data_IF_140104169885
#
_entry.id   IF_140104169885
#
_cell.length_a   1.000
_cell.length_b   1.000
_cell.length_c   1.000
_cell.angle_alpha   90.00
_cell.angle_beta   90.00
_cell.angle_gamma   90.00
#
_symmetry.space_group_name_H-M   'P 1'
#
loop_
_entity.id
_entity.type
_entity.pdbx_description
1 polymer ?
#
# COMPACT_ATOMS: atom_id res chain seq x y z
N UNK A 1 -28.62 -6.40 6.22
CA UNK A 1 -30.18 -5.15 5.40
C UNK A 1 -29.13 -4.61 4.46
N UNK A 2 -30.13 -4.26 3.45
CA UNK A 2 -30.17 -4.12 2.32
C UNK A 2 -30.84 -2.71 2.24
N UNK A 3 -30.68 -1.88 1.72
CA UNK A 3 -32.00 -1.06 1.33
C UNK A 3 -31.31 -0.05 0.41
N UNK A 4 -32.38 -0.04 -0.69
CA UNK A 4 -32.40 0.86 -1.68
C UNK A 4 -32.76 2.37 -1.78
N UNK A 5 -32.44 3.33 -2.42
CA UNK A 5 -32.53 4.59 -2.45
C UNK A 5 -33.06 5.00 -3.43
N UNK A 6 -33.51 4.93 -4.58
CA UNK A 6 -33.15 5.72 -6.10
C UNK A 6 -34.06 7.14 -5.96
N UNK A 7 -33.03 7.79 -6.73
CA UNK A 7 -33.40 8.96 -7.10
C UNK A 7 -34.05 9.73 -5.83
N UNK A 8 -32.55 9.84 -5.40
CA UNK A 8 -32.65 10.46 -3.73
C UNK A 8 -32.06 11.28 -3.47
N UNK A 9 -31.70 12.01 -2.09
CA UNK A 9 -31.14 12.78 -1.75
C UNK A 9 -29.94 12.59 -0.78
N UNK A 10 -28.82 13.12 -0.46
CA UNK A 10 -28.11 13.14 0.19
C UNK A 10 -28.92 13.29 2.29
N UNK A 11 -29.46 14.11 2.05
CA UNK A 11 -30.52 14.52 3.48
C UNK A 11 -31.36 13.57 3.74
N UNK A 12 -32.18 12.87 2.70
CA UNK A 12 -33.06 12.02 2.46
C UNK A 12 -32.25 10.38 2.92
N UNK A 13 -30.95 10.06 2.67
CA UNK A 13 -30.23 9.06 2.84
C UNK A 13 -29.69 9.46 4.68
N UNK A 14 -29.28 10.48 5.07
CA UNK A 14 -29.13 10.76 5.95
C UNK A 14 -30.05 10.44 7.49
N UNK A 15 -31.29 10.86 7.29
CA UNK A 15 -32.09 10.81 7.53
C UNK A 15 -32.64 9.11 8.20
N UNK A 16 -32.70 8.69 6.93
CA UNK A 16 -32.84 7.31 6.90
C UNK A 16 -31.69 6.60 7.27
N UNK A 17 -30.64 6.59 7.47
CA UNK A 17 -29.38 6.38 8.56
C UNK A 17 -29.74 6.35 9.48
N UNK A 18 -29.97 7.91 10.28
CA UNK A 18 -30.73 7.84 12.06
C UNK A 18 -31.69 6.78 12.14
N UNK A 19 -33.40 6.87 11.37
CA UNK A 19 -34.40 6.18 11.45
C UNK A 19 -33.78 4.38 12.07
N UNK A 20 -32.90 4.28 10.79
CA UNK A 20 -31.99 2.82 10.98
C UNK A 20 -31.07 2.55 12.30
N UNK A 21 -30.60 3.75 13.16
CA UNK A 21 -30.17 3.15 14.54
C UNK A 21 -30.97 3.26 15.19
N UNK A 22 -32.08 4.24 15.19
CA UNK A 22 -33.13 4.12 16.12
C UNK A 22 -33.75 2.98 16.85
N UNK A 23 -33.93 2.70 15.32
CA UNK A 23 -35.30 1.11 15.75
C UNK A 23 -33.62 -0.50 15.43
N UNK A 24 -32.69 -0.28 15.29
CA UNK A 24 -31.86 -1.43 15.00
C UNK A 24 -30.69 -1.73 16.63
N UNK A 25 -31.24 -1.17 17.58
CA UNK A 25 -30.74 -1.13 18.62
C UNK A 25 -29.04 -0.55 18.73
N UNK A 26 -28.86 -0.34 19.94
CA UNK A 26 -27.33 -0.48 20.11
C UNK A 26 -26.12 -0.65 19.09
N UNK A 27 -26.19 -1.66 17.69
CA UNK A 27 -25.25 -1.64 17.09
C UNK A 27 -24.10 -0.69 16.74
N UNK A 28 -24.58 0.53 16.89
CA UNK A 28 -23.92 2.25 16.68
C UNK A 28 -22.42 2.17 17.23
N UNK A 29 -22.00 1.24 18.44
CA UNK A 29 -20.94 1.44 19.19
C UNK A 29 -19.56 1.45 18.49
N UNK A 30 -18.87 2.04 17.97
CA UNK A 30 -17.23 2.19 18.37
C UNK A 30 -16.69 2.74 16.93
N UNK A 31 -16.98 3.03 16.16
CA UNK A 31 -16.86 3.57 14.82
C UNK A 31 -16.00 4.68 14.98
N UNK A 32 -14.58 4.69 14.75
CA UNK A 32 -13.17 5.10 15.37
C UNK A 32 -13.16 6.15 13.71
N UNK A 33 -13.38 6.25 12.96
CA UNK A 33 -13.39 6.55 11.53
C UNK A 33 -14.41 6.47 10.17
N UNK A 34 -14.15 7.52 9.57
CA UNK A 34 -14.86 7.57 8.27
C UNK A 34 -14.34 7.34 6.81
N UNK A 35 -14.82 6.21 6.87
CA UNK A 35 -13.70 5.52 5.16
C UNK A 35 -14.35 6.21 3.96
N UNK A 36 -14.06 7.33 3.13
CA UNK A 36 -14.78 7.49 1.79
C UNK A 36 -13.71 6.80 0.30
N UNK A 37 -14.93 5.99 0.19
CA UNK A 37 -13.94 5.11 -1.46
C UNK A 37 -14.38 5.67 -1.78
N UNK A 38 -13.48 6.20 -3.32
CA UNK A 38 -14.17 6.96 -4.47
C UNK A 38 -13.58 6.00 -5.88
N UNK A 39 -14.54 5.44 -6.58
CA UNK A 39 -13.92 4.57 -7.41
C UNK A 39 -15.36 5.00 -8.33
N UNK A 40 -15.23 4.28 -9.99
CA UNK A 40 -16.22 3.93 -11.10
C UNK A 40 -17.42 3.34 -10.73
N UNK A 41 -18.49 3.50 -11.14
CA UNK A 41 -19.71 2.48 -11.15
C UNK A 41 -19.47 1.34 -11.65
N UNK A 42 -19.17 -0.01 -10.91
CA UNK A 42 -19.19 -1.26 -11.54
C UNK A 42 -18.94 -2.20 -11.10
N UNK A 43 -17.83 -3.09 -10.94
CA UNK A 43 -17.45 -4.44 -10.57
C UNK A 43 -16.44 -4.00 -9.29
N UNK A 44 -15.72 -3.42 -9.70
CA UNK A 44 -14.43 -2.48 -8.78
C UNK A 44 -15.19 -1.90 -7.60
N UNK A 45 -16.37 -0.99 -7.45
CA UNK A 45 -16.57 -0.99 -6.43
C UNK A 45 -17.65 -1.96 -5.41
N UNK A 46 -17.73 -3.09 -5.68
CA UNK A 46 -17.95 -4.16 -5.16
C UNK A 46 -16.99 -4.99 -4.04
N UNK A 47 -15.99 -4.91 -5.14
CA UNK A 47 -14.68 -5.53 -4.56
C UNK A 47 -13.84 -4.63 -3.70
N UNK A 48 -14.13 -3.36 -3.81
CA UNK A 48 -13.55 -1.93 -2.59
C UNK A 48 -14.39 -2.39 -1.78
N UNK A 49 -15.81 -2.31 -1.53
CA UNK A 49 -16.57 -2.60 -0.34
C UNK A 49 -16.63 -3.76 0.44
N UNK A 50 -16.03 -5.12 -0.71
CA UNK A 50 -15.25 -5.98 0.44
C UNK A 50 -14.08 -5.90 1.48
N UNK A 51 -13.33 -5.95 0.75
CA UNK A 51 -11.66 -4.96 1.07
C UNK A 51 -12.34 -4.44 2.63
N UNK A 52 -13.38 -3.35 2.62
CA UNK A 52 -13.29 -2.26 3.59
C UNK A 52 -14.16 -3.10 5.06
N UNK A 53 -14.98 -4.36 4.30
CA UNK A 53 -15.68 -4.90 5.30
C UNK A 53 -14.67 -5.59 6.03
N UNK A 54 -14.12 -6.41 5.62
CA UNK A 54 -12.75 -6.93 5.63
C UNK A 54 -11.75 -6.42 6.93
N UNK A 55 -11.12 -5.10 6.27
CA UNK A 55 -10.52 -3.97 7.13
C UNK A 55 -11.64 -4.00 8.03
N UNK A 56 -12.36 -3.20 8.16
CA UNK A 56 -13.49 -2.88 9.52
C UNK A 56 -13.94 -3.84 10.67
N UNK A 57 -13.35 -5.13 10.44
CA UNK A 57 -13.38 -5.89 11.53
C UNK A 57 -12.14 -5.40 13.00
N UNK A 58 -11.22 -5.21 12.02
CA UNK A 58 -10.02 -4.84 13.07
C UNK A 58 -10.03 -3.34 13.07
N UNK A 59 -10.62 -2.28 12.36
CA UNK A 59 -10.77 -0.35 12.26
C UNK A 59 -12.47 -0.46 12.54
N UNK A 60 -13.13 -0.71 13.25
CA UNK A 60 -14.75 -0.34 12.68
C UNK A 60 -14.51 1.32 12.31
N UNK A 61 -15.23 1.31 10.86
CA UNK A 61 -15.76 2.52 10.20
C UNK A 61 -16.86 2.90 9.66
N UNK A 62 -17.63 4.14 9.40
CA UNK A 62 -18.68 4.28 8.49
C UNK A 62 -17.90 4.43 7.18
N UNK A 63 -18.28 3.50 6.18
CA UNK A 63 -18.05 3.14 4.88
C UNK A 63 -18.68 4.19 3.94
N UNK A 64 -18.43 5.21 3.28
CA UNK A 64 -19.14 5.56 1.96
C UNK A 64 -18.52 5.63 1.09
N UNK A 65 -18.69 4.83 -0.06
CA UNK A 65 -18.25 4.66 -1.16
C UNK A 65 -19.20 5.94 -2.68
N UNK A 66 -18.44 6.15 -2.88
CA UNK A 66 -18.60 7.57 -3.92
C UNK A 66 -17.96 6.98 -5.39
N UNK A 67 -19.68 6.22 -6.35
CA UNK A 67 -19.39 5.37 -7.21
C UNK A 67 -19.67 6.62 -8.29
N UNK A 68 -18.76 6.73 -9.43
CA UNK A 68 -18.61 8.19 -9.98
C UNK A 68 -19.45 6.69 -11.49
N UNK A 69 -20.82 7.08 -11.97
CA UNK A 69 -21.38 7.07 -13.37
C UNK A 69 -21.21 7.56 -14.14
N UNK A 70 -22.29 7.40 -15.63
CA UNK A 70 -21.76 8.33 -16.46
C UNK A 70 -22.10 9.73 -16.45
N UNK A 71 -21.62 10.94 -17.04
CA UNK A 71 -21.17 12.38 -16.72
C UNK A 71 -22.51 12.24 -18.10
N UNK A 72 -22.74 11.69 -18.77
CA UNK A 72 -23.81 12.38 -20.29
C UNK A 72 -25.10 11.65 -19.55
N UNK A 73 -25.43 11.02 -18.40
CA UNK A 73 -26.27 10.55 -17.98
C UNK A 73 -27.34 12.10 -17.19
N UNK A 74 -28.80 11.87 -17.27
CA UNK A 74 -29.34 13.00 -16.52
C UNK A 74 -28.69 12.72 -15.07
N UNK A 75 -28.42 14.02 -14.31
CA UNK A 75 -28.26 14.36 -12.56
C UNK A 75 -29.38 13.85 -12.31
N UNK A 76 -28.55 13.03 -11.21
CA UNK A 76 -29.30 11.59 -10.33
C UNK A 76 -28.26 11.11 -9.24
N UNK A 77 -28.83 11.20 -8.12
CA UNK A 77 -28.44 10.19 -6.93
C UNK A 77 -29.09 9.09 -6.86
N UNK A 78 -28.52 8.39 -6.82
CA UNK A 78 -29.05 6.89 -6.20
C UNK A 78 -27.96 6.24 -5.24
N UNK A 79 -28.72 5.69 -3.86
CA UNK A 79 -28.31 5.31 -2.67
C UNK A 79 -28.13 4.30 -2.39
N UNK A 80 -27.84 3.09 -1.79
CA UNK A 80 -27.64 1.94 -1.19
C UNK A 80 -27.21 1.84 0.19
N UNK A 81 -27.81 2.02 1.42
CA UNK A 81 -27.94 1.75 2.51
C UNK A 81 -27.42 0.20 2.93
N UNK A 82 -26.38 -0.62 3.30
CA UNK A 82 -26.04 -1.63 3.93
C UNK A 82 -25.92 -1.81 5.42
N UNK A 83 -26.03 -2.01 6.24
CA UNK A 83 -25.78 -2.70 7.72
C UNK A 83 -25.98 -4.01 8.50
N UNK A 84 -25.37 -4.33 9.16
CA UNK A 84 -25.23 -5.60 9.45
C UNK A 84 -24.78 -6.59 8.76
N UNK A 85 -24.56 -8.18 8.40
CA UNK A 85 -23.88 -8.95 7.76
C UNK A 85 -23.28 -8.52 6.78
N UNK A 86 -24.49 -7.92 5.97
CA UNK A 86 -23.81 -7.32 5.07
C UNK A 86 -23.20 -6.42 4.98
N UNK A 87 -22.74 -5.88 5.71
CA UNK A 87 -21.65 -4.31 5.72
C UNK A 87 -20.43 -4.95 6.89
N UNK A 88 -20.02 -6.43 7.23
CA UNK A 88 -19.52 -6.91 8.12
C UNK A 88 -19.56 -5.95 9.52
N UNK A 89 -18.14 -5.31 10.00
CA UNK A 89 -18.48 -4.38 11.25
C UNK A 89 -18.86 -3.41 10.87
N UNK A 90 -19.13 -2.80 10.12
CA UNK A 90 -19.36 -1.32 9.43
C UNK A 90 -20.75 -1.00 9.45
N UNK A 91 -20.93 0.26 8.51
CA UNK A 91 -22.16 0.57 7.93
C UNK A 91 -21.52 1.25 6.86
N UNK A 92 -22.09 0.65 5.99
CA UNK A 92 -22.01 0.92 4.27
C UNK A 92 -22.89 2.12 3.93
N UNK A 93 -22.72 3.04 3.13
CA UNK A 93 -23.07 3.71 2.49
C UNK A 93 -22.90 4.16 1.06
N UNK A 94 -23.16 3.43 -0.05
CA UNK A 94 -23.09 3.41 -1.77
C UNK A 94 -23.75 4.67 -2.08
N UNK A 95 -23.05 5.61 -3.04
CA UNK A 95 -23.53 6.58 -3.31
C UNK A 95 -23.25 6.57 -4.92
N UNK A 96 -24.66 6.17 -5.68
CA UNK A 96 -24.35 6.19 -7.08
C UNK A 96 -24.22 7.73 -7.91
N UNK A 97 -23.35 8.40 -8.18
CA UNK A 97 -23.87 9.96 -8.60
C UNK A 97 -23.71 10.15 -10.16
N UNK A 98 -24.56 10.21 -10.80
CA UNK A 98 -24.49 10.48 -12.54
C UNK A 98 -25.07 12.03 -12.80
N UNK A 99 -24.34 12.07 -14.28
CA UNK A 99 -24.50 13.31 -14.68
C UNK A 99 -23.39 14.62 -13.85
N UNK A 100 -24.07 15.71 -14.21
CA UNK A 100 -23.37 16.55 -13.24
C UNK A 100 -22.65 16.46 -12.01
N UNK A 101 -23.62 15.42 -11.19
CA UNK A 101 -23.36 15.20 -9.74
C UNK A 101 -22.44 14.17 -9.56
N UNK A 102 -21.67 13.71 -10.94
CA UNK A 102 -20.54 12.45 -11.01
C UNK A 102 -19.14 13.43 -10.27
N UNK A 103 -19.15 14.30 -10.62
CA UNK A 103 -18.05 15.78 -10.42
C UNK A 103 -18.02 16.23 -8.96
N UNK A 104 -19.19 16.42 -8.26
CA UNK A 104 -19.76 16.75 -6.76
C UNK A 104 -19.53 15.85 -5.59
N UNK A 105 -18.91 14.69 -5.63
CA UNK A 105 -18.38 13.92 -4.47
C UNK A 105 -18.57 14.54 -3.42
N UNK A 106 -17.44 15.44 -3.19
CA UNK A 106 -17.32 16.03 -1.39
C UNK A 106 -18.75 16.63 -1.23
N UNK A 107 -19.52 17.34 -1.84
CA UNK A 107 -21.02 17.66 -1.36
C UNK A 107 -21.88 16.62 -0.90
N UNK A 108 -21.79 15.44 -1.33
CA UNK A 108 -22.58 14.69 -1.25
C UNK A 108 -22.10 13.54 0.32
N UNK A 109 -20.94 13.39 0.53
CA UNK A 109 -20.23 12.82 1.66
C UNK A 109 -20.28 14.17 2.80
N UNK A 110 -20.07 15.07 2.95
CA UNK A 110 -19.89 15.88 4.08
C UNK A 110 -21.12 15.53 5.17
N UNK A 111 -22.54 15.59 4.28
CA UNK A 111 -23.12 14.92 5.78
C UNK A 111 -23.20 14.16 6.53
N UNK A 112 -22.86 13.54 5.42
CA UNK A 112 -22.74 11.54 5.87
C UNK A 112 -21.88 11.93 6.82
N UNK A 113 -20.57 12.37 7.06
CA UNK A 113 -19.56 12.08 8.21
C UNK A 113 -19.21 11.69 9.83
N UNK A 114 -18.75 11.53 10.04
CA UNK A 114 -19.07 10.93 12.13
C UNK A 114 -18.75 12.25 12.06
N UNK A 115 -19.16 13.21 13.20
CA UNK A 115 -18.93 14.16 13.71
C UNK A 115 -17.45 13.80 14.57
N UNK A 116 -16.26 14.67 14.50
CA UNK A 116 -15.32 14.55 15.43
C UNK A 116 -14.24 12.71 15.28
N UNK A 117 -14.62 12.89 13.61
CA UNK A 117 -13.87 11.33 13.69
C UNK A 117 -12.65 11.69 12.81
N UNK A 118 -11.80 11.12 11.99
CA UNK A 118 -10.87 10.95 11.08
C UNK A 118 -11.54 10.75 9.82
N UNK A 119 -11.21 11.71 8.89
CA UNK A 119 -11.58 11.39 7.68
C UNK A 119 -10.46 10.76 6.80
N UNK A 120 -10.50 9.33 6.41
CA UNK A 120 -9.74 8.42 4.86
C UNK A 120 -10.43 8.36 3.84
N UNK A 121 -9.50 8.66 2.91
CA UNK A 121 -10.22 8.92 1.27
C UNK A 121 -9.26 7.80 0.98
N UNK A 122 -10.11 6.79 -0.07
CA UNK A 122 -9.17 5.61 -0.60
C UNK A 122 -9.57 5.57 -1.96
N UNK A 123 -8.54 6.07 -2.91
CA UNK A 123 -8.70 5.42 -4.70
C UNK A 123 -8.14 3.82 -4.86
N UNK A 124 -9.50 3.27 -4.93
CA UNK A 124 -8.34 1.93 -5.70
C UNK A 124 -7.84 1.36 -6.75
N UNK A 125 -8.61 2.07 -7.28
CA UNK A 125 -7.99 2.03 -8.84
C UNK A 125 -7.32 3.23 -9.60
N UNK A 126 -8.35 4.40 -9.81
CA UNK A 126 -8.01 5.51 -10.43
C UNK A 126 -8.02 7.01 -9.50
N UNK A 127 -7.05 7.35 -8.80
CA UNK A 127 -6.45 8.11 -8.21
C UNK A 127 -6.50 9.80 -8.87
N UNK A 128 -7.02 10.72 -8.15
CA UNK A 128 -6.85 11.94 -9.18
C UNK A 128 -5.08 12.06 -9.25
N UNK A 129 -5.05 13.43 -10.22
CA UNK A 129 -3.33 13.54 -9.90
C UNK A 129 -2.77 14.05 -8.73
N UNK A 130 -3.26 14.98 -7.64
CA UNK A 130 -3.05 15.28 -7.09
C UNK A 130 -4.19 15.25 -6.31
N UNK A 131 -4.26 13.91 -5.23
CA UNK A 131 -5.04 13.72 -4.22
C UNK A 131 -5.26 14.59 -2.87
N UNK A 132 -4.30 15.02 -2.72
CA UNK A 132 -4.52 16.55 -1.95
C UNK A 132 -5.27 17.79 -2.32
N UNK A 133 -5.99 17.90 -3.27
CA UNK A 133 -6.57 19.07 -4.48
C UNK A 133 -7.88 18.53 -4.72
N UNK A 134 -8.12 17.15 -4.38
CA UNK A 134 -9.38 16.34 -4.99
C UNK A 134 -9.98 16.93 -3.78
N UNK A 135 -11.79 17.28 -4.00
CA UNK A 135 -12.55 17.94 -2.78
C UNK A 135 -13.01 16.63 -1.82
N UNK A 136 -12.77 15.48 -2.26
CA UNK A 136 -12.65 14.25 -1.16
C UNK A 136 -11.41 14.56 -0.87
N UNK A 137 -10.45 14.40 -1.23
CA UNK A 137 -8.78 14.42 -0.41
C UNK A 137 -8.50 15.90 0.58
N UNK A 138 -9.63 16.93 0.49
CA UNK A 138 -9.13 18.18 0.76
C UNK A 138 -10.11 17.71 2.39
N UNK A 139 -11.12 16.63 2.44
CA UNK A 139 -11.93 16.24 3.35
C UNK A 139 -11.12 15.50 4.50
N UNK A 140 -10.11 15.31 3.97
CA UNK A 140 -8.93 13.91 4.43
C UNK A 140 -8.18 14.23 5.04
N UNK A 141 -7.61 13.54 5.98
CA UNK A 141 -6.80 13.51 7.16
C UNK A 141 -5.50 12.51 6.61
N UNK A 142 -6.03 11.42 5.57
CA UNK A 142 -5.16 10.49 5.13
C UNK A 142 -5.34 10.41 3.63
N UNK A 143 -5.07 10.19 2.60
CA UNK A 143 -5.44 9.64 1.51
C UNK A 143 -4.50 8.42 1.00
N UNK A 144 -5.36 7.81 0.39
CA UNK A 144 -4.55 6.25 0.19
C UNK A 144 -5.24 5.89 -1.36
N UNK A 145 -3.92 5.74 -2.22
CA UNK A 145 -4.01 5.36 -3.61
C UNK A 145 -3.56 3.96 -3.44
N UNK A 146 -3.87 3.35 -4.67
CA UNK A 146 -3.11 2.29 -5.53
C UNK A 146 -2.53 2.29 -6.74
N UNK A 147 -1.65 2.70 -7.07
CA UNK A 147 -0.18 2.64 -7.99
C UNK A 147 -0.79 1.37 -8.93
N UNK A 148 -0.32 0.27 -7.76
CA UNK A 148 -0.67 -1.07 -8.71
C UNK A 148 -1.65 -1.39 -9.80
N UNK A 149 -2.69 -0.78 -8.98
CA UNK A 149 -4.41 -1.03 -9.73
C UNK A 149 -4.88 0.29 -11.36
N UNK A 150 -4.00 1.19 -11.28
CA UNK A 150 -4.12 2.00 -11.76
C UNK A 150 -3.50 1.21 -13.50
N UNK A 151 -4.42 2.06 -14.95
CA UNK A 151 -4.22 1.24 -15.84
C UNK A 151 -2.69 1.36 -16.26
N UNK A 152 -1.86 2.71 -15.87
CA UNK A 152 -0.74 2.89 -16.13
C UNK A 152 0.28 3.06 -14.54
N UNK A 153 1.21 1.64 -13.74
CA UNK A 153 0.95 1.93 -12.47
C UNK A 153 2.22 2.61 -12.45
N UNK A 154 3.46 2.57 -13.49
CA UNK A 154 4.15 3.30 -13.38
C UNK A 154 4.45 4.81 -13.42
N UNK A 155 3.42 5.45 -14.34
CA UNK A 155 2.80 6.65 -14.49
C UNK A 155 1.75 7.17 -13.30
N UNK A 156 1.59 6.35 -12.64
CA UNK A 156 0.80 6.65 -11.27
C UNK A 156 1.46 7.01 -10.43
N UNK A 157 2.49 6.20 -9.97
CA UNK A 157 3.64 6.10 -8.87
C UNK A 157 4.11 7.31 -9.07
N UNK A 158 5.05 7.80 -10.72
CA UNK A 158 5.58 9.15 -10.84
C UNK A 158 4.44 10.50 -10.60
N UNK A 159 3.33 10.28 -10.87
CA UNK A 159 2.38 11.32 -10.38
C UNK A 159 2.23 11.37 -8.71
N UNK A 160 2.66 10.35 -8.03
CA UNK A 160 2.99 10.59 -6.96
C UNK A 160 4.35 11.03 -5.76
N UNK A 161 4.69 10.76 -6.66
CA UNK A 161 6.34 11.93 -6.69
C UNK A 161 6.19 12.99 -6.64
N UNK A 162 5.67 13.42 -7.48
CA UNK A 162 5.37 14.57 -7.94
C UNK A 162 4.36 15.70 -7.15
N UNK A 163 3.52 14.91 -6.52
CA UNK A 163 2.19 15.94 -5.84
C UNK A 163 1.85 15.03 -4.30
N UNK A 164 2.81 14.22 -3.73
CA UNK A 164 3.13 13.97 -2.51
C UNK A 164 2.57 15.48 -1.62
N UNK A 165 1.76 14.90 -0.86
CA UNK A 165 1.44 15.56 0.57
C UNK A 165 1.50 14.96 1.49
N UNK A 166 2.05 15.69 2.71
CA UNK A 166 1.90 14.89 3.93
C UNK A 166 0.49 14.36 4.07
N UNK A 167 0.30 12.90 4.57
CA UNK A 167 -1.00 11.93 4.81
C UNK A 167 -1.13 11.21 3.42
N UNK A 168 -0.56 11.33 2.53
CA UNK A 168 -0.81 10.74 1.43
C UNK A 168 0.01 8.90 1.43
N UNK A 169 -0.21 7.86 1.14
CA UNK A 169 0.43 6.87 0.81
C UNK A 169 -0.77 6.06 -0.46
N UNK A 170 0.61 5.03 -0.48
CA UNK A 170 -0.11 4.09 -1.54
C UNK A 170 0.25 2.61 -1.43
N UNK A 171 -1.15 1.79 -1.60
CA UNK A 171 -0.85 0.21 -1.23
C UNK A 171 0.09 -0.28 -1.93
N UNK A 172 0.99 0.53 -2.84
CA UNK A 172 2.39 -0.45 -3.19
C UNK A 172 3.24 -0.32 -2.72
N UNK A 173 3.42 0.94 -1.26
CA UNK A 173 4.05 0.64 -0.58
C UNK A 173 3.85 -0.20 0.65
N UNK A 174 2.60 0.07 1.30
CA UNK A 174 2.20 -1.01 2.12
C UNK A 174 2.13 -2.83 2.00
N UNK A 175 2.17 -2.76 0.57
CA UNK A 175 2.20 -4.39 0.32
C UNK A 175 4.17 -4.49 0.39
N UNK A 176 4.88 -4.08 0.61
CA UNK A 176 6.31 -3.95 1.32
C UNK A 176 6.51 -4.55 2.33
N UNK A 177 5.82 -4.06 3.38
CA UNK A 177 5.84 -4.16 5.14
C UNK A 177 6.49 -5.60 5.23
N UNK A 178 6.22 -6.35 4.64
CA UNK A 178 7.12 -7.72 5.20
C UNK A 178 8.19 -7.70 4.71
N UNK A 179 8.34 -7.51 2.91
CA UNK A 179 9.47 -6.95 2.96
C UNK A 179 10.68 -6.41 3.17
N UNK A 180 9.93 -5.17 3.34
CA UNK A 180 11.28 -4.25 4.83
C UNK A 180 11.95 -5.08 5.83
N UNK A 181 10.94 -5.66 6.62
CA UNK A 181 11.00 -6.23 7.73
C UNK A 181 11.57 -7.53 7.61
N UNK A 182 11.72 -8.46 6.75
CA UNK A 182 12.51 -9.74 6.67
C UNK A 182 13.74 -8.89 6.38
N UNK A 183 14.19 -8.13 5.20
CA UNK A 183 15.63 -7.81 4.88
C UNK A 183 16.07 -7.04 6.35
N UNK A 184 15.32 -5.94 7.06
CA UNK A 184 16.22 -5.31 7.87
C UNK A 184 16.16 -6.13 9.01
N UNK A 185 15.48 -7.24 9.12
CA UNK A 185 16.14 -8.46 10.11
C UNK A 185 17.16 -9.16 10.17
N UNK A 186 17.19 -9.26 8.15
CA UNK A 186 18.32 -10.09 8.18
C UNK A 186 19.62 -9.45 8.57
N UNK A 187 19.81 -8.12 8.25
CA UNK A 187 20.81 -7.21 8.38
C UNK A 187 21.53 -7.08 9.75
N UNK A 188 20.49 -7.44 10.99
CA UNK A 188 20.39 -7.33 12.28
C UNK A 188 21.20 -8.73 12.79
N UNK A 189 21.91 -9.90 12.06
CA UNK A 189 22.34 -11.16 11.81
C UNK A 189 23.70 -10.54 11.83
N UNK A 190 24.75 -11.24 12.29
CA UNK A 190 26.27 -11.30 12.16
C UNK A 190 26.12 -11.79 10.27
N UNK A 191 27.35 -12.09 9.75
CA UNK A 191 28.19 -10.69 10.26
C UNK A 191 27.79 -9.33 10.14
N UNK A 192 28.02 -8.40 10.63
CA UNK A 192 27.45 -6.91 10.54
C UNK A 192 28.46 -6.36 9.92
N UNK A 193 28.35 -6.52 8.65
CA UNK A 193 28.98 -5.66 7.58
C UNK A 193 27.93 -4.86 6.79
N UNK A 194 28.39 -3.62 6.49
CA UNK A 194 27.98 -2.75 5.75
C UNK A 194 27.71 -3.37 4.33
N UNK A 195 26.19 -2.88 3.51
CA UNK A 195 25.71 -3.20 2.66
C UNK A 195 27.22 -2.21 1.63
N UNK A 196 26.74 -2.97 0.19
CA UNK A 196 28.13 -2.11 -1.04
C UNK A 196 27.05 -1.54 -2.16
N UNK A 197 26.03 -2.67 -2.22
CA UNK A 197 25.48 -2.49 -2.96
C UNK A 197 24.18 -2.94 -3.05
N UNK A 198 22.96 -3.06 -3.82
CA UNK A 198 21.62 -3.85 -3.74
C UNK A 198 21.00 -3.92 -5.29
N UNK A 199 20.31 -5.17 -5.61
CA UNK A 199 19.60 -5.25 -6.77
C UNK A 199 17.97 -5.56 -6.17
N UNK A 200 17.24 -4.91 -6.45
CA UNK A 200 15.98 -5.51 -6.60
C UNK A 200 15.27 -5.98 -7.89
N UNK A 201 15.03 -7.29 -7.82
CA UNK A 201 14.37 -7.88 -9.22
C UNK A 201 12.60 -8.06 -9.78
N UNK A 202 12.21 -7.39 -10.22
CA UNK A 202 10.57 -8.20 -10.44
C UNK A 202 10.01 -7.31 -11.69
N UNK A 203 8.33 -7.66 -11.58
CA UNK A 203 8.18 -7.28 -12.81
C UNK A 203 8.01 -6.06 -13.57
N UNK A 204 8.21 -4.94 -14.70
CA UNK A 204 8.04 -3.97 -15.27
C UNK A 204 7.32 -2.98 -14.61
N UNK A 205 6.23 -3.05 -14.90
CA UNK A 205 5.55 -2.47 -14.54
C UNK A 205 4.76 -2.57 -13.49
N UNK A 206 5.96 -2.69 -11.88
CA UNK A 206 5.66 -2.97 -10.53
C UNK A 206 6.16 -1.96 -10.00
N UNK A 207 5.00 -0.78 -9.10
CA UNK A 207 5.23 0.41 -8.58
C UNK A 207 5.95 -0.15 -7.23
N UNK A 208 5.54 -1.36 -6.60
CA UNK A 208 5.83 -1.95 -5.13
C UNK A 208 7.52 -2.54 -5.57
N UNK A 209 8.16 -2.77 -6.59
CA UNK A 209 9.61 -3.02 -6.90
C UNK A 209 10.46 -2.03 -7.04
N UNK A 210 9.56 -0.80 -7.34
CA UNK A 210 10.79 0.10 -7.64
C UNK A 210 10.61 1.11 -6.52
N UNK A 211 9.57 1.09 -5.51
CA UNK A 211 9.46 2.14 -3.90
C UNK A 211 10.65 0.82 -3.06
N UNK A 212 10.63 -0.82 -3.49
CA UNK A 212 11.47 -1.33 -2.58
C UNK A 212 13.11 -0.99 -3.37
N UNK A 213 13.38 -0.85 -4.69
CA UNK A 213 14.50 -0.38 -4.79
C UNK A 213 15.44 1.07 -3.98
N UNK A 214 13.96 1.97 -4.17
CA UNK A 214 14.61 3.54 -3.74
C UNK A 214 14.45 3.72 -2.16
N UNK A 215 13.80 2.81 -1.32
CA UNK A 215 13.84 2.45 0.00
C UNK A 215 15.30 2.13 0.19
N UNK A 216 15.78 1.20 -0.50
CA UNK A 216 16.86 0.42 -0.21
C UNK A 216 18.07 1.25 -0.32
N UNK A 217 18.38 2.06 -1.51
CA UNK A 217 18.96 3.49 -1.85
C UNK A 217 18.78 4.48 -1.44
N UNK A 218 17.73 4.84 -0.61
CA UNK A 218 17.61 5.97 -0.01
C UNK A 218 18.21 5.62 2.04
N UNK A 219 17.88 4.27 2.42
CA UNK A 219 18.44 4.06 3.77
C UNK A 219 19.12 3.11 3.93
N UNK A 220 20.18 2.65 3.11
CA UNK A 220 21.61 2.43 2.97
C UNK A 220 22.52 3.09 2.20
N UNK A 221 22.44 4.17 1.29
CA UNK A 221 22.92 4.81 0.87
C UNK A 221 24.27 4.10 -0.13
N UNK A 222 23.59 3.26 -0.74
CA UNK A 222 24.59 2.42 -1.81
C UNK A 222 23.47 2.58 -3.09
N UNK A 223 24.53 2.37 -3.92
CA UNK A 223 23.94 1.97 -5.24
C UNK A 223 22.90 0.72 -5.39
N UNK A 224 21.69 1.03 -5.70
CA UNK A 224 20.92 -0.01 -6.33
C UNK A 224 20.44 -0.05 -7.61
N UNK A 225 20.01 -1.49 -7.61
CA UNK A 225 19.88 -1.87 -9.24
C UNK A 225 18.55 -1.89 -9.46
N UNK A 226 17.75 -2.08 -10.54
CA UNK A 226 16.09 -2.13 -10.47
C UNK A 226 16.18 -2.98 -11.24
N UNK A 227 15.86 -4.92 -11.65
CA UNK A 227 16.49 -5.50 -13.10
C UNK A 227 14.90 -5.72 -12.72
N UNK A 228 14.76 -5.85 -14.39
CA UNK A 228 13.40 -6.15 -14.88
C UNK A 228 13.25 -7.66 -15.36
N UNK A 229 12.19 -8.08 -14.89
CA UNK A 229 11.59 -9.93 -14.90
C UNK A 229 10.81 -9.91 -15.75
N UNK A 230 10.80 -10.78 -16.49
CA UNK A 230 9.56 -11.04 -17.56
C UNK A 230 8.64 -11.66 -17.38
N UNK A 231 8.54 -12.61 -16.00
CA UNK A 231 7.84 -13.62 -15.19
C UNK A 231 7.79 -13.10 -13.73
N UNK A 232 6.49 -13.34 -13.78
CA UNK A 232 5.77 -13.22 -12.48
C UNK A 232 5.10 -11.74 -11.71
N UNK A 233 4.32 -11.65 -10.91
CA UNK A 233 3.63 -10.62 -10.30
C UNK A 233 4.40 -9.95 -9.32
N UNK A 234 5.11 -8.79 -9.62
CA UNK A 234 5.57 -7.99 -8.34
C UNK A 234 7.35 -8.12 -7.97
N UNK A 235 7.49 -7.88 -7.06
CA UNK A 235 9.02 -8.62 -6.76
C UNK A 235 9.05 -10.07 -6.52
N UNK A 236 10.73 -10.25 -7.07
CA UNK A 236 11.15 -11.59 -7.16
C UNK A 236 12.09 -11.48 -6.31
N UNK A 237 12.73 -11.07 -6.64
CA UNK A 237 13.96 -10.62 -5.24
C UNK A 237 14.67 -9.54 -5.09
N UNK A 238 15.02 -9.58 -3.97
CA UNK A 238 15.85 -8.61 -3.34
C UNK A 238 17.37 -8.92 -3.12
N UNK A 239 18.49 -8.53 -2.85
CA UNK A 239 19.67 -8.99 -2.75
C UNK A 239 20.70 -7.82 -2.06
N UNK A 240 20.90 -8.01 -1.05
CA UNK A 240 22.14 -7.21 -0.25
C UNK A 240 23.41 -7.39 -0.35
N UNK A 241 24.31 -6.81 -1.01
CA UNK A 241 25.88 -7.32 -1.61
C UNK A 241 26.37 -6.96 -0.72
N UNK A 242 27.37 -7.76 0.07
CA UNK A 242 28.04 -7.48 1.20
C UNK A 242 29.84 -7.78 1.15
N UNK A 243 30.83 -7.56 1.92
CA UNK A 243 31.93 -8.34 1.37
C UNK A 243 32.26 -9.92 1.46
N UNK A 244 31.64 -10.20 2.41
CA UNK A 244 31.18 -11.55 3.00
C UNK A 244 30.39 -12.32 2.34
N UNK A 245 29.90 -12.00 1.22
CA UNK A 245 28.74 -12.55 0.53
C UNK A 245 27.31 -12.02 0.58
N UNK A 246 26.21 -11.94 -0.08
CA UNK A 246 25.24 -11.36 -0.26
C UNK A 246 24.04 -12.12 0.73
N UNK A 247 23.12 -10.86 1.08
CA UNK A 247 22.17 -11.33 1.70
C UNK A 247 21.01 -11.30 0.35
N UNK A 248 20.27 -12.63 0.14
CA UNK A 248 19.26 -12.85 -0.28
C UNK A 248 17.92 -13.18 -0.24
N UNK A 249 16.81 -12.97 -0.43
CA UNK A 249 15.48 -12.97 -0.82
C UNK A 249 14.85 -13.68 -1.89
N UNK A 250 14.61 -14.33 -2.61
CA UNK A 250 13.74 -15.13 -3.53
C UNK A 250 12.62 -15.50 -3.51
N UNK A 251 11.49 -14.85 -3.51
CA UNK A 251 10.16 -15.70 -4.04
C UNK A 251 9.85 -16.07 -5.48
N UNK A 252 9.83 -17.12 -6.11
CA UNK A 252 9.61 -16.97 -7.04
C UNK A 252 7.86 -16.87 -8.04
N UNK A 253 7.22 -17.80 -6.64
CA UNK A 253 5.85 -18.38 -6.79
C UNK A 253 4.52 -16.86 -6.35
N UNK A 254 5.38 -16.22 -5.46
CA UNK A 254 4.37 -14.30 -4.76
C UNK A 254 3.94 -15.27 -3.44
N UNK A 255 4.37 -16.32 -2.54
CA UNK A 255 3.82 -17.16 -1.82
C UNK A 255 5.08 -17.39 -0.32
N UNK A 256 6.11 -18.23 -1.16
CA UNK A 256 7.34 -18.20 -0.33
C UNK A 256 8.56 -18.33 -0.82
N UNK A 257 9.22 -17.54 0.04
CA UNK A 257 10.60 -16.80 -0.23
C UNK A 257 11.62 -18.10 0.65
N UNK A 258 12.83 -18.08 -0.19
CA UNK A 258 13.93 -18.63 0.39
C UNK A 258 14.99 -17.37 0.83
N UNK A 259 15.41 -17.18 2.09
CA UNK A 259 16.53 -16.35 3.02
C UNK A 259 17.44 -17.01 2.44
N UNK A 260 18.53 -16.51 2.08
CA UNK A 260 20.15 -17.09 1.99
C UNK A 260 20.72 -16.11 2.19
N UNK A 261 21.47 -16.43 3.42
CA UNK A 261 22.69 -15.38 3.77
C UNK A 261 24.00 -16.58 4.07
N UNK A 262 25.22 -15.51 3.84
CA UNK A 262 26.72 -16.18 4.08
C UNK A 262 26.88 -16.96 5.60
N UNK A 263 27.53 -18.34 5.52
CA UNK A 263 27.50 -19.22 6.70
C UNK A 263 26.31 -19.31 6.95
N UNK A 264 25.42 -19.42 6.77
CA UNK A 264 24.01 -20.08 7.73
C UNK A 264 23.09 -21.13 6.06
N UNK A 265 22.22 -22.04 6.85
CA UNK A 265 21.74 -22.77 6.07
C UNK A 265 20.25 -22.24 5.42
N UNK A 266 19.90 -21.88 4.12
CA UNK A 266 18.72 -21.04 3.45
C UNK A 266 17.70 -22.00 4.51
N UNK A 267 16.82 -20.27 4.49
CA UNK A 267 15.68 -20.77 5.52
C UNK A 267 14.29 -20.21 4.47
N UNK A 268 13.39 -21.17 4.83
CA UNK A 268 12.17 -20.84 4.10
C UNK A 268 11.15 -19.97 4.85
N UNK A 269 10.82 -18.60 3.97
CA UNK A 269 9.95 -17.33 5.15
C UNK A 269 8.80 -17.49 4.37
N UNK A 270 7.49 -17.35 4.71
CA UNK A 270 6.13 -16.96 4.57
C UNK A 270 6.25 -15.14 4.13
N UNK A 271 6.20 -15.58 2.54
CA UNK A 271 6.08 -14.06 1.89
C UNK A 271 5.07 -14.02 0.89
N UNK A 272 3.77 -14.10 1.54
CA UNK A 272 2.54 -13.50 0.80
C UNK A 272 2.63 -12.26 0.17
N UNK A 273 2.07 -12.46 -1.34
CA UNK A 273 1.89 -11.40 -1.89
C UNK A 273 0.20 -10.54 -1.13
N UNK A 274 0.68 -9.56 0.00
CA UNK A 274 -0.55 -9.20 0.58
C UNK A 274 -1.70 -8.55 -0.59
N UNK A 275 -2.73 -8.93 0.12
CA UNK A 275 -4.06 -8.97 -0.53
C UNK A 275 -4.57 -7.06 -0.23
N UNK A 276 -5.40 -6.77 -1.05
CA UNK A 276 -5.72 -5.55 -0.82
C UNK A 276 -6.85 -4.99 0.60
N UNK A 277 -6.84 -6.01 1.08
CA UNK A 277 -7.73 -5.86 2.70
C UNK A 277 -6.79 -5.75 3.68
N UNK A 278 -5.79 -6.34 3.24
CA UNK A 278 -4.62 -6.82 4.57
C UNK A 278 -3.75 -5.22 4.64
N UNK A 279 -3.47 -4.45 3.57
CA UNK A 279 -2.95 -3.19 2.82
C UNK A 279 -3.78 -2.36 3.61
N UNK A 280 -5.35 -2.17 3.18
CA UNK A 280 -6.22 -1.84 4.13
C UNK A 280 -6.17 -1.44 5.35
N UNK A 281 -6.42 -2.40 6.27
CA UNK A 281 -6.39 -2.45 7.26
C UNK A 281 -4.79 -2.22 8.16
N UNK A 282 -4.04 -2.39 7.59
CA UNK A 282 -2.84 -1.54 8.19
C UNK A 282 -2.65 -0.05 7.65
N UNK A 283 -3.44 0.54 6.84
CA UNK A 283 -3.53 2.03 6.68
C UNK A 283 -4.44 2.42 7.79
N UNK A 284 -5.53 1.66 7.51
CA UNK A 284 -6.59 2.11 9.00
C UNK A 284 -5.91 2.70 10.12
N UNK A 285 -5.38 1.22 10.46
CA UNK A 285 -4.37 1.77 11.95
C UNK A 285 -3.39 2.36 12.25
N UNK A 286 -2.63 3.20 11.39
CA UNK A 286 -2.36 4.72 11.93
C UNK A 286 -2.56 5.51 10.89
N UNK A 287 -2.92 6.50 10.88
CA UNK A 287 -3.36 7.89 10.48
C UNK A 287 -2.50 8.96 10.71
N UNK A 288 -1.15 8.43 11.10
CA UNK A 288 0.30 9.52 11.06
C UNK A 288 1.07 9.64 9.56
N UNK A 289 1.27 10.60 9.39
CA UNK A 289 2.27 10.69 7.77
C UNK A 289 2.90 9.61 8.24
N UNK A 290 3.56 9.10 6.83
CA UNK A 290 4.62 7.98 6.69
C UNK A 290 5.66 8.53 6.02
N UNK A 291 6.72 9.22 7.12
CA UNK A 291 8.06 9.69 6.83
C UNK A 291 9.58 8.91 6.22
N UNK A 292 9.15 7.33 5.93
CA UNK A 292 9.65 6.62 5.39
C UNK A 292 9.02 6.43 4.25
N UNK A 293 7.74 6.94 3.77
CA UNK A 293 6.98 6.62 2.55
C UNK A 293 7.81 7.48 1.83
N UNK A 294 7.88 8.66 2.05
CA UNK A 294 8.01 9.85 1.89
C UNK A 294 9.54 10.01 1.41
N UNK A 295 10.73 9.78 2.22
CA UNK A 295 11.78 9.80 1.79
C UNK A 295 12.29 8.17 0.89
N UNK A 296 11.19 7.76 0.66
CA UNK A 296 11.38 6.49 -0.58
C UNK A 296 10.94 7.25 -1.59
N UNK A 297 9.66 8.03 -1.77
CA UNK A 297 9.52 8.26 -2.98
C UNK A 297 10.14 9.50 -3.64
N UNK A 298 11.37 9.97 -2.55
CA UNK A 298 12.35 10.73 -2.79
C UNK A 298 13.21 10.61 -3.36
N UNK A 299 13.64 9.32 -3.12
CA UNK A 299 14.79 8.13 -3.78
C UNK A 299 14.73 7.80 -5.35
N UNK A 300 13.70 7.68 -5.43
CA UNK A 300 12.89 6.74 -6.64
C UNK A 300 13.50 7.47 -8.25
N UNK A 301 14.25 8.67 -8.33
CA UNK A 301 14.85 9.27 -9.30
C UNK A 301 16.44 8.57 -9.51
N UNK A 302 16.83 8.07 -8.22
CA UNK A 302 18.25 7.71 -7.68
C UNK A 302 18.49 6.09 -8.33
N UNK A 303 17.23 5.28 -8.21
CA UNK A 303 17.50 3.80 -9.33
C UNK A 303 17.87 3.87 -10.27
N UNK A 304 19.11 2.51 -10.14
CA UNK A 304 19.52 2.40 -11.91
C UNK A 304 18.63 1.32 -12.38
N UNK A 305 17.82 1.57 -13.44
CA UNK A 305 17.23 0.42 -13.86
C UNK A 305 17.77 -0.48 -14.79
N UNK A 306 17.75 -1.55 -15.10
CA UNK A 306 18.47 -2.29 -16.10
C UNK A 306 18.09 -3.77 -16.96
N UNK A 307 18.26 -4.25 -17.74
CA UNK A 307 17.83 -5.35 -17.94
C UNK A 307 18.48 -7.09 -17.11
N UNK A 308 19.68 -6.65 -16.96
CA UNK A 308 20.20 -7.84 -16.21
C UNK A 308 21.11 -7.14 -15.57
N UNK A 309 21.18 -7.85 -13.81
CA UNK A 309 22.18 -7.55 -12.92
C UNK A 309 23.58 -7.21 -13.42
N UNK A 310 24.59 -6.58 -12.61
CA UNK A 310 25.64 -6.28 -12.82
C UNK A 310 26.57 -7.83 -11.88
N UNK A 311 27.40 -8.04 -12.72
CA UNK A 311 28.25 -9.32 -11.93
C UNK A 311 28.74 -8.43 -10.47
N UNK A 312 28.49 -10.15 -9.68
CA UNK A 312 28.90 -10.01 -8.12
C UNK A 312 30.21 -9.75 -7.90
N UNK A 313 30.69 -8.66 -7.08
CA UNK A 313 31.96 -8.59 -7.09
C UNK A 313 32.90 -10.30 -6.43
N UNK A 314 33.82 -10.11 -7.04
CA UNK A 314 34.75 -11.26 -6.34
C UNK A 314 34.77 -11.18 -5.09
N UNK A 315 34.29 -12.03 -4.49
CA UNK A 315 34.74 -12.33 -3.25
C UNK A 315 35.50 -11.89 -2.62
N UNK A 316 36.23 -11.40 -1.17
CA UNK A 316 37.11 -10.49 -0.70
C UNK A 316 38.47 -12.07 -0.69
N UNK A 317 39.43 -12.24 -1.02
CA UNK A 317 39.92 -13.32 -0.85
C UNK A 317 40.74 -12.92 0.27
N UNK A 318 39.79 -13.58 1.21
CA UNK A 318 40.80 -13.98 2.68
C UNK A 318 42.18 -14.21 2.74
N UNK A 319 42.45 -13.25 2.89
CA UNK A 319 44.45 -13.76 3.01
C UNK A 319 44.68 -14.22 4.29
N UNK A 320 44.59 -15.97 4.38
CA UNK A 320 45.16 -16.60 5.49
C UNK A 320 46.23 -16.64 5.77
N UNK A 321 47.10 -15.51 5.33
CA UNK A 321 48.27 -15.08 6.15
C UNK A 321 47.92 -15.02 8.09
N UNK A 322 48.40 -16.76 8.33
CA UNK A 322 48.53 -17.13 9.67
C UNK A 322 50.29 -16.58 9.79
N UNK A 323 50.59 -15.59 10.80
CA UNK A 323 51.80 -15.08 11.23
C UNK A 323 52.40 -16.36 12.04
N UNK A 324 53.24 -17.10 11.02
CA UNK A 324 54.50 -18.21 12.14
C UNK A 324 55.05 -17.55 12.95
N UNK A 325 54.16 -18.26 14.20
CA UNK A 325 54.91 -17.57 15.62
C UNK A 325 56.37 -18.82 15.53
N UNK A 326 57.10 -17.57 15.19
CA UNK A 326 59.19 -18.44 15.58
C UNK A 326 58.70 -18.38 16.62
N UNK A 327 58.81 -19.85 17.40
CA UNK A 327 58.90 -20.49 18.74
C UNK A 327 61.06 -20.07 18.53
N UNK A 328 61.27 -18.92 19.48
CA UNK A 328 62.75 -19.12 19.86
C UNK A 328 63.12 -19.94 21.44
N UNK A 329 63.57 -20.85 20.91
CA UNK A 329 63.87 -21.77 22.17
C UNK A 329 65.09 -20.74 22.79
N UNK A 330 65.25 -20.62 24.01
CA UNK A 330 66.35 -20.73 25.06
C UNK A 330 66.36 -21.87 25.74
N UNK A 331 68.08 -22.33 25.93
CA UNK A 331 69.20 -23.29 26.46
C UNK A 331 68.69 -22.95 28.32
#
# INVERSE_FOLDING_TARGET
>A
MIIDLPSTTTSQVNKKMVELRETGGAVALGRVLTLVIVTGDGTETEKAIQAANDASREHPARVIVVARGSKEAAPRLDAQIRIGGDAGASEVVVLRLYGALADEGAGSVVPLLLPDAPVVAWWPTEAPEVPAKDPIGLLSHRRITDAAAAPDPIKSLQSRVKSYVEGDTDMSWTRLTSWRAMLTAALDLPPYEAVTSAVVTGAAGSPSTDLLAAWLGAYLEVPVQRVEHSRGPGIVSAELRRPSGSVKIVRPDGKVGTLTQPGQPDRQIALHRREVRDCLAEELRRLDPDEIYEVTLGGLGGIRRTDEPDPEPPEAEQDGSVPEQTAEGDA
#
